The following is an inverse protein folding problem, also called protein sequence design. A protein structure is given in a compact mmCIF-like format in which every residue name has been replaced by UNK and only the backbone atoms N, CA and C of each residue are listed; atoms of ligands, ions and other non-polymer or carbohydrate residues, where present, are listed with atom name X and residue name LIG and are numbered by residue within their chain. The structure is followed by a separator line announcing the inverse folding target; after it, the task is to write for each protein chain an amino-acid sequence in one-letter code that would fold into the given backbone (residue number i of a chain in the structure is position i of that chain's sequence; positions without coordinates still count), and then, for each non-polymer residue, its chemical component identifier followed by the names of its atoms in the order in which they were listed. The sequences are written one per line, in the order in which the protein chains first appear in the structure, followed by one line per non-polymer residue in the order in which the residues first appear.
data_IF_337956734325
#
_entry.id   IF_337956734325
#
_cell.length_a   1.000
_cell.length_b   1.000
_cell.length_c   1.000
_cell.angle_alpha   90.00
_cell.angle_beta   90.00
_cell.angle_gamma   90.00
#
_symmetry.space_group_name_H-M   'P 1'
#
loop_
_entity.id
_entity.type
_entity.pdbx_description
1 polymer ?
#
# COMPACT_ATOMS: atom_id res chain seq x y z
N UNK A 1 -7.44 -14.78 -6.76
CA UNK A 1 -8.44 -13.30 -6.33
C UNK A 1 -8.52 -12.81 -7.28
N UNK A 2 -9.97 -11.46 -7.17
CA UNK A 2 -10.25 -10.67 -8.03
C UNK A 2 -9.13 -9.06 -8.09
N UNK A 3 -8.99 -8.38 -9.12
CA UNK A 3 -8.05 -7.68 -8.62
C UNK A 3 -7.85 -6.39 -8.06
N UNK A 4 -9.10 -6.32 -7.34
CA UNK A 4 -9.20 -5.76 -6.01
C UNK A 4 -9.17 -5.92 -5.01
N UNK A 5 -8.71 -7.60 -4.44
CA UNK A 5 -8.65 -8.18 -3.20
C UNK A 5 -6.99 -8.61 -3.41
N UNK A 6 -6.34 -8.64 -1.74
CA UNK A 6 -4.76 -9.25 -1.26
C UNK A 6 -5.27 -9.55 0.01
N UNK A 7 -4.24 -10.36 0.18
CA UNK A 7 -4.05 -11.45 1.66
C UNK A 7 -2.68 -10.47 1.94
N UNK A 8 -2.87 -10.01 3.21
CA UNK A 8 -1.48 -9.48 3.86
C UNK A 8 -1.09 -9.93 4.87
N UNK A 9 0.48 -10.06 4.95
CA UNK A 9 1.07 -10.47 6.13
C UNK A 9 2.01 -9.54 6.90
N UNK A 10 1.72 -8.90 7.51
CA UNK A 10 2.87 -8.03 8.01
C UNK A 10 3.62 -8.81 9.48
N UNK A 11 5.09 -8.62 8.77
CA UNK A 11 5.90 -9.32 9.26
C UNK A 11 7.12 -8.09 10.17
N UNK A 12 7.41 -8.38 10.91
CA UNK A 12 8.27 -7.66 12.23
C UNK A 12 9.32 -7.96 12.86
N UNK A 13 10.33 -7.43 12.59
CA UNK A 13 11.67 -7.73 12.90
C UNK A 13 12.04 -6.84 14.16
N UNK A 14 11.47 -7.19 15.31
CA UNK A 14 12.14 -5.92 16.30
C UNK A 14 13.17 -6.19 17.39
N UNK A 15 14.16 -5.84 17.71
CA UNK A 15 14.78 -5.53 19.29
C UNK A 15 14.33 -4.55 20.00
N UNK A 16 13.78 -5.13 20.80
CA UNK A 16 13.10 -5.03 21.99
C UNK A 16 12.67 -6.38 22.81
N UNK A 17 13.86 -6.45 23.84
CA UNK A 17 13.53 -7.36 24.93
C UNK A 17 12.76 -7.20 26.38
N UNK A 18 11.97 -6.03 26.54
CA UNK A 18 11.66 -5.00 27.63
C UNK A 18 9.89 -5.06 26.92
N UNK A 19 9.58 -4.87 26.28
CA UNK A 19 7.93 -4.71 25.72
C UNK A 19 7.27 -6.50 25.76
N UNK A 20 6.23 -6.89 26.31
CA UNK A 20 5.77 -7.60 25.95
C UNK A 20 4.98 -8.48 24.71
N UNK A 21 5.23 -9.13 23.97
CA UNK A 21 4.96 -9.63 22.84
C UNK A 21 3.34 -9.51 22.65
N UNK A 22 2.10 -9.57 23.23
CA UNK A 22 1.36 -8.73 22.77
C UNK A 22 1.09 -7.31 22.51
N UNK A 23 2.07 -6.79 23.05
CA UNK A 23 1.56 -5.27 23.27
C UNK A 23 2.64 -5.04 21.71
N UNK A 24 3.56 -5.70 21.61
CA UNK A 24 4.20 -5.29 19.82
C UNK A 24 3.31 -6.08 19.03
N UNK A 25 2.45 -7.11 19.17
CA UNK A 25 1.19 -7.41 18.60
C UNK A 25 0.04 -6.67 18.15
N UNK A 26 -0.26 -5.98 19.25
CA UNK A 26 -1.29 -5.15 19.23
C UNK A 26 -0.89 -3.65 18.71
N UNK A 27 0.04 -2.97 18.91
CA UNK A 27 0.89 -2.25 18.13
C UNK A 27 0.94 -1.93 16.66
N UNK A 28 1.14 -3.21 15.89
CA UNK A 28 1.28 -3.60 14.69
C UNK A 28 -0.17 -3.82 13.93
N UNK A 29 -1.32 -4.48 14.63
CA UNK A 29 -2.58 -4.82 14.35
C UNK A 29 -2.86 -2.89 14.27
N UNK A 30 -3.15 -1.77 15.19
CA UNK A 30 -3.33 -0.51 15.59
C UNK A 30 -2.69 -0.18 13.78
N UNK A 31 -1.37 -0.10 13.21
CA UNK A 31 -0.79 0.40 12.25
C UNK A 31 -1.60 0.01 11.09
N UNK A 32 -1.97 -1.32 11.04
CA UNK A 32 -2.46 -2.10 9.88
C UNK A 32 -3.95 -1.52 9.81
N UNK A 33 -4.94 -1.37 10.90
CA UNK A 33 -5.87 -1.05 11.17
C UNK A 33 -6.27 0.28 10.38
N UNK A 34 -5.54 1.61 10.75
CA UNK A 34 -5.75 2.55 10.07
C UNK A 34 -4.81 2.72 8.67
N UNK A 35 -4.46 2.00 7.80
CA UNK A 35 -3.94 1.84 6.68
C UNK A 35 -4.92 0.90 6.18
N UNK A 36 -5.72 -0.12 6.51
CA UNK A 36 -6.51 -1.17 6.03
C UNK A 36 -7.53 0.42 5.40
N UNK A 37 -8.28 1.41 6.44
CA UNK A 37 -8.87 2.09 6.72
C UNK A 37 -8.89 3.42 5.30
N UNK A 38 -7.45 3.36 5.53
CA UNK A 38 -7.38 4.17 3.95
C UNK A 38 -7.66 3.69 2.77
N UNK A 39 -6.93 2.38 2.56
CA UNK A 39 -7.07 1.91 1.40
C UNK A 39 -8.44 1.24 0.77
N UNK A 40 -9.09 0.70 1.77
CA UNK A 40 -10.46 0.21 1.41
C UNK A 40 -11.55 1.47 1.11
N UNK A 41 -10.80 2.47 1.22
CA UNK A 41 -12.22 4.04 1.04
C UNK A 41 -11.25 5.10 0.00
N UNK A 42 -10.29 4.07 -1.02
CA UNK A 42 -9.63 5.02 -2.02
C UNK A 42 -10.38 4.82 -3.43
N UNK A 43 -10.54 6.07 -3.52
CA UNK A 43 -11.49 5.55 -5.39
C UNK A 43 -10.29 6.64 -6.09
N UNK A 44 -9.88 5.92 -7.48
CA UNK A 44 -10.55 4.79 -7.88
C UNK A 44 -10.05 3.41 -7.18
N UNK A 45 -10.39 2.02 -6.75
CA UNK A 45 -9.55 1.15 -6.52
C UNK A 45 -9.00 -0.14 -6.59
N UNK A 46 -8.38 0.78 -8.09
CA UNK A 46 -7.49 -0.43 -8.91
C UNK A 46 -5.97 0.77 -9.28
N UNK A 47 -4.63 0.76 -8.44
CA UNK A 47 -3.91 1.42 -8.50
C UNK A 47 -3.27 2.42 -9.70
N UNK A 48 -4.25 3.43 -9.72
CA UNK A 48 -3.09 4.58 -10.65
C UNK A 48 -1.90 4.50 -11.41
N UNK A 49 -1.69 4.49 -12.35
CA UNK A 49 -0.17 4.22 -12.99
C UNK A 49 0.20 5.43 -14.05
N UNK A 50 -0.63 6.35 -14.14
CA UNK A 50 -0.56 7.45 -14.83
C UNK A 50 -1.17 8.94 -13.81
N UNK A 51 0.77 9.60 -13.74
CA UNK A 51 1.05 10.59 -13.17
C UNK A 51 0.54 11.60 -13.09
N UNK A 52 -0.84 12.31 -13.97
CA UNK A 52 -1.48 13.13 -13.95
C UNK A 52 -2.69 12.72 -13.08
N UNK A 53 -2.81 12.24 -11.99
CA UNK A 53 -3.90 11.71 -11.13
C UNK A 53 -3.85 12.58 -9.64
N UNK A 54 -2.54 11.95 -9.43
CA UNK A 54 -1.81 12.33 -7.84
C UNK A 54 -0.68 13.65 -8.08
N UNK A 55 -1.07 14.47 -7.13
CA UNK A 55 0.01 15.81 -7.08
C UNK A 55 1.33 14.76 -6.00
N UNK A 56 2.23 14.54 -6.12
CA UNK A 56 3.01 13.83 -5.43
C UNK A 56 3.82 14.73 -4.68
N UNK A 57 3.77 14.85 -3.56
CA UNK A 57 4.58 15.34 -2.31
C UNK A 57 6.47 14.85 -2.44
N UNK A 58 7.59 15.44 -1.95
CA UNK A 58 8.33 15.32 -1.61
C UNK A 58 8.70 13.61 -1.07
N UNK A 59 7.22 13.26 -0.17
CA UNK A 59 7.53 11.97 0.16
C UNK A 59 6.74 10.91 -0.29
N UNK A 60 6.71 10.98 -1.29
CA UNK A 60 6.24 10.22 -2.61
C UNK A 60 6.87 9.61 -3.69
N UNK A 61 8.24 10.03 -3.55
CA UNK A 61 9.38 9.32 -4.60
C UNK A 61 9.34 8.29 -4.54
N UNK A 62 9.27 7.56 -3.56
CA UNK A 62 9.13 6.10 -3.57
C UNK A 62 8.12 5.44 -4.34
N UNK A 63 6.85 6.15 -3.80
CA UNK A 63 5.45 5.46 -4.75
C UNK A 63 5.61 6.08 -5.83
N UNK A 64 5.76 7.15 -6.72
CA UNK A 64 6.33 7.33 -7.63
C UNK A 64 7.02 6.60 -9.13
N UNK A 65 7.95 6.02 -7.90
CA UNK A 65 9.06 5.33 -8.73
C UNK A 65 9.00 3.92 -9.04
N UNK A 66 7.94 3.62 -8.36
CA UNK A 66 7.27 2.02 -7.96
C UNK A 66 6.20 2.04 -9.40
N UNK A 67 5.09 2.83 -9.77
CA UNK A 67 3.95 2.97 -10.66
C UNK A 67 4.96 3.34 -11.35
N UNK A 68 5.69 4.17 -11.91
CA UNK A 68 6.59 4.06 -12.79
C UNK A 68 7.79 2.65 -13.55
N UNK A 69 7.81 1.93 -12.18
CA UNK A 69 8.47 0.77 -12.36
C UNK A 69 6.72 -0.49 -13.15
N UNK A 70 5.94 -0.26 -12.31
CA UNK A 70 5.16 -1.25 -13.01
C UNK A 70 4.89 -1.04 -14.70
N UNK A 71 4.39 0.22 -14.69
CA UNK A 71 3.90 1.00 -16.17
C UNK A 71 4.90 0.04 -17.20
N UNK A 72 6.23 0.67 -16.66
CA UNK A 72 7.53 0.05 -17.74
C UNK A 72 7.39 -1.31 -18.17
N UNK A 73 7.08 -2.31 -17.30
CA UNK A 73 7.18 -3.65 -17.27
C UNK A 73 5.41 -3.92 -17.71
N UNK A 74 4.53 -2.84 -18.42
CA UNK A 74 3.32 -3.80 -18.54
C UNK A 74 2.69 -4.15 -17.65
N UNK A 75 2.89 -4.27 -16.34
CA UNK A 75 1.89 -4.75 -15.19
C UNK A 75 0.47 -3.97 -15.01
N UNK A 76 -0.26 -4.85 -15.26
CA UNK A 76 -2.10 -4.14 -15.62
C UNK A 76 -3.08 -4.91 -14.36
N UNK A 77 -2.65 -6.33 -13.80
CA UNK A 77 -2.85 -7.12 -12.95
C UNK A 77 -3.52 -6.04 -11.27
N UNK A 78 -4.76 -5.44 -10.97
CA UNK A 78 -4.69 -4.67 -9.86
C UNK A 78 -4.44 -3.29 -10.17
N UNK A 79 -4.10 -2.71 -11.28
CA UNK A 79 -3.54 -1.44 -11.71
C UNK A 79 -4.01 -1.23 -12.64
N UNK A 80 -4.14 0.10 -13.12
CA UNK A 80 -4.65 0.79 -14.46
C UNK A 80 -4.33 2.02 -15.09
N UNK A 81 -4.19 1.92 -16.36
CA UNK A 81 -3.58 3.24 -16.88
C UNK A 81 -4.44 4.34 -17.07
N UNK A 82 -5.52 4.02 -17.12
CA UNK A 82 -6.81 5.16 -17.06
C UNK A 82 -7.90 4.68 -15.80
N UNK A 83 -7.80 5.87 -15.19
CA UNK A 83 -9.25 5.90 -14.26
C UNK A 83 -10.83 6.71 -14.92
N UNK A 84 -11.02 5.27 -16.01
CA UNK A 84 -12.55 6.43 -16.00
C UNK A 84 -13.10 6.97 -14.84
#
# INVERSE_FOLDING_TARGET
LAEDLCDVWPWMALFDDETPMTDLIHFQQTIFVQDRSILENQIPGLLPLDPGMEIPTRADLTSVAYRRWLKRHGYTYGAQLVAQ
#
